data_IF_610797517825
#
_entry.id   IF_610797517825
#
_cell.length_a   1.000
_cell.length_b   1.000
_cell.length_c   1.000
_cell.angle_alpha   90.00
_cell.angle_beta   90.00
_cell.angle_gamma   90.00
#
_symmetry.space_group_name_H-M   'P 1'
#
loop_
_entity.id
_entity.type
_entity.pdbx_description
1 polymer ?
#
# COMPACT_ATOMS: atom_id res chain seq x y z
N UNK A 1 3.00 -7.79 3.15
CA UNK A 1 2.08 -6.78 3.70
C UNK A 1 2.55 -5.45 3.40
N UNK A 2 1.58 -4.62 3.02
CA UNK A 2 2.27 -3.43 2.67
C UNK A 2 0.80 -2.72 2.55
N UNK A 3 1.33 -1.50 3.33
CA UNK A 3 0.53 0.09 3.67
C UNK A 3 0.57 1.40 3.20
N UNK A 4 -0.26 1.67 2.57
CA UNK A 4 -0.01 3.20 2.45
C UNK A 4 -0.76 4.39 3.02
N UNK A 5 -0.13 5.11 3.43
CA UNK A 5 -0.96 6.12 4.37
C UNK A 5 -1.03 7.52 3.40
N UNK A 6 -2.09 7.56 2.99
CA UNK A 6 -2.04 8.88 1.56
C UNK A 6 -3.12 9.99 2.54
N UNK A 7 -2.68 11.39 2.25
CA UNK A 7 -4.19 12.36 2.65
C UNK A 7 -4.73 12.78 1.35
N UNK A 8 -6.07 13.03 1.55
CA UNK A 8 -6.79 12.66 0.14
C UNK A 8 -6.33 13.81 -0.67
N UNK A 9 -6.20 13.56 -2.16
CA UNK A 9 -5.94 13.94 -3.48
C UNK A 9 -4.13 13.91 -3.37
N UNK A 10 -3.39 13.23 -2.44
CA UNK A 10 -2.02 13.09 -2.90
C UNK A 10 -1.69 11.53 -3.94
N UNK A 11 -2.39 11.30 -5.01
CA UNK A 11 -1.99 10.54 -5.78
C UNK A 11 -1.84 9.44 -5.85
N UNK A 12 -2.83 8.71 -4.80
CA UNK A 12 -2.88 7.22 -4.23
C UNK A 12 -3.21 6.44 -4.92
N UNK A 13 -4.29 6.32 -5.92
CA UNK A 13 -4.91 5.49 -7.29
C UNK A 13 -3.63 6.13 -8.21
N UNK A 14 -2.92 7.09 -8.31
CA UNK A 14 -1.85 7.02 -9.69
C UNK A 14 -0.78 6.26 -9.13
N UNK A 15 -0.37 5.50 -7.92
CA UNK A 15 1.06 5.01 -7.53
C UNK A 15 0.24 4.03 -7.47
N UNK A 16 -1.03 3.49 -7.17
CA UNK A 16 -1.58 1.93 -7.15
C UNK A 16 -0.85 1.49 -8.78
N UNK A 17 -1.72 2.56 -9.81
CA UNK A 17 -2.03 1.90 -11.12
C UNK A 17 -0.30 1.78 -11.47
N UNK A 18 0.42 2.87 -10.86
CA UNK A 18 1.89 3.06 -11.51
C UNK A 18 3.08 1.11 -10.98
N UNK A 19 2.36 0.84 -9.58
CA UNK A 19 2.89 -0.09 -9.11
C UNK A 19 1.74 -1.52 -9.54
N UNK A 20 0.73 -1.40 -10.13
CA UNK A 20 0.21 -2.69 -10.80
C UNK A 20 0.82 -2.97 -12.30
N UNK A 21 0.87 -2.01 -13.03
CA UNK A 21 1.67 -1.80 -13.85
C UNK A 21 3.08 -2.62 -13.98
N UNK A 22 3.86 -2.07 -13.29
CA UNK A 22 5.22 -2.28 -13.15
C UNK A 22 5.18 -3.83 -12.33
N UNK A 23 4.19 -4.23 -12.07
CA UNK A 23 4.54 -5.98 -11.34
C UNK A 23 4.06 -6.57 -12.64
N UNK A 24 3.12 -6.17 -13.71
CA UNK A 24 2.82 -7.42 -14.78
C UNK A 24 3.66 -7.09 -15.83
N UNK A 25 4.52 -6.14 -15.63
CA UNK A 25 5.91 -5.50 -16.54
C UNK A 25 6.63 -6.61 -16.02
N UNK A 26 7.09 -6.96 -14.95
CA UNK A 26 8.24 -7.15 -14.44
C UNK A 26 8.15 -8.99 -13.92
N UNK A 27 6.69 -9.05 -13.53
CA UNK A 27 6.39 -10.55 -13.03
C UNK A 27 5.08 -10.48 -13.45
N UNK A 28 5.18 -10.99 -15.03
CA UNK A 28 3.74 -11.72 -15.79
C UNK A 28 3.39 -12.88 -15.42
N UNK A 29 3.98 -13.92 -14.72
CA UNK A 29 3.53 -14.86 -14.11
C UNK A 29 2.69 -14.38 -12.62
N UNK A 30 3.10 -13.44 -12.01
CA UNK A 30 1.91 -13.23 -10.62
C UNK A 30 0.56 -13.04 -11.27
N UNK A 31 -0.65 -13.24 -10.22
CA UNK A 31 -1.82 -12.74 -10.62
C UNK A 31 -1.79 -11.74 -9.88
N UNK A 32 -2.08 -10.48 -10.63
CA UNK A 32 -2.49 -9.25 -10.25
C UNK A 32 -3.97 -9.13 -10.00
N UNK A 33 -4.65 -8.88 -9.08
CA UNK A 33 -6.07 -8.31 -8.46
C UNK A 33 -5.99 -6.64 -8.04
N UNK A 34 -6.88 -6.06 -8.81
CA UNK A 34 -7.44 -4.72 -7.66
C UNK A 34 -8.84 -4.89 -7.26
N UNK A 35 -9.08 -4.31 -6.23
CA UNK A 35 -9.96 -4.25 -5.74
C UNK A 35 -10.11 -2.99 -4.79
N UNK A 36 -11.24 -2.62 -5.07
CA UNK A 36 -11.44 -1.00 -5.51
C UNK A 36 -13.16 -0.67 -4.28
N UNK A 37 -12.99 -0.69 -3.34
CA UNK A 37 -14.34 -0.54 -2.19
C UNK A 37 -14.76 1.03 -2.50
N UNK A 38 -15.63 1.85 -2.44
CA UNK A 38 -16.59 2.73 -2.10
C UNK A 38 -15.40 3.80 -3.27
N UNK A 39 -15.58 3.63 -4.60
CA UNK A 39 -14.32 3.99 -5.36
C UNK A 39 -15.74 4.86 -6.38
N UNK A 40 -15.03 5.74 -7.03
CA UNK A 40 -16.42 6.59 -7.92
C UNK A 40 -16.32 5.34 -9.44
N UNK A 41 -17.17 5.19 -9.74
CA UNK A 41 -17.55 4.27 -11.27
C UNK A 41 -16.43 5.30 -11.83
N UNK A 42 -15.86 6.48 -12.46
CA UNK A 42 -14.88 6.69 -13.30
C UNK A 42 -13.61 6.40 -12.56
N UNK A 43 -12.97 6.57 -11.50
CA UNK A 43 -11.40 5.82 -11.17
C UNK A 43 -11.96 4.27 -11.29
N UNK A 44 -13.18 3.82 -11.21
CA UNK A 44 -13.08 2.24 -11.44
C UNK A 44 -13.23 1.97 -13.16
N UNK A 45 -13.44 2.59 -13.62
CA UNK A 45 -13.59 2.48 -15.47
C UNK A 45 -11.99 2.90 -15.76
N UNK A 46 -10.82 3.78 -14.78
CA UNK A 46 -9.65 4.15 -15.47
C UNK A 46 -8.84 2.67 -15.12
N UNK A 47 -9.03 2.89 -14.03
CA UNK A 47 -8.40 1.74 -13.24
C UNK A 47 -8.46 0.38 -14.72
N UNK A 48 -9.83 -0.55 -14.84
CA UNK A 48 -10.17 -1.52 -15.52
C UNK A 48 -8.99 -1.40 -17.10
N UNK A 49 -9.08 0.25 -17.66
CA UNK A 49 -8.44 0.51 -18.93
C UNK A 49 -6.89 0.36 -18.67
N UNK A 50 -6.60 0.89 -17.69
CA UNK A 50 -4.76 0.88 -17.20
C UNK A 50 -4.24 -0.18 -17.08
N UNK A 51 -4.78 -0.77 -16.10
CA UNK A 51 -4.33 -2.21 -15.27
C UNK A 51 -4.64 -3.35 -16.04
N UNK A 52 -3.64 -3.82 -16.60
CA UNK A 52 -3.62 -5.46 -17.03
C UNK A 52 -3.82 -6.30 -15.89
N UNK A 53 -5.07 -6.78 -15.15
CA UNK A 53 -4.93 -7.36 -14.16
C UNK A 53 -6.72 -7.39 -13.71
N UNK A 54 -7.05 -8.53 -12.90
CA UNK A 54 -8.40 -8.54 -12.81
C UNK A 54 -8.84 -7.51 -11.74
N UNK A 55 -9.78 -6.59 -12.12
CA UNK A 55 -10.62 -5.83 -11.26
C UNK A 55 -11.67 -5.68 -10.92
N UNK A 56 -11.94 -5.84 -9.32
CA UNK A 56 -13.17 -6.01 -9.06
C UNK A 56 -13.55 -4.83 -8.15
N UNK A 57 -14.70 -4.30 -8.27
CA UNK A 57 -14.81 -3.10 -7.65
C UNK A 57 -16.46 -2.90 -7.25
N UNK A 58 -16.83 -2.42 -6.07
CA UNK A 58 -17.94 -1.77 -5.68
C UNK A 58 -17.55 -0.32 -5.12
N UNK A 59 -18.64 0.37 -6.29
CA UNK A 59 -18.90 1.55 -6.44
C UNK A 59 -19.55 2.43 -5.07
N UNK A 60 -19.28 3.56 -4.78
CA UNK A 60 -19.51 4.59 -3.79
C UNK A 60 -21.07 4.69 -3.41
N UNK A 61 -21.90 4.46 -4.51
CA UNK A 61 -23.58 4.42 -4.77
C UNK A 61 -23.79 3.01 -4.71
N UNK A 62 -23.56 1.95 -4.20
CA UNK A 62 -23.81 0.52 -3.74
C UNK A 62 -23.56 0.44 -2.08
N UNK A 63 -24.51 -0.45 -1.87
CA UNK A 63 -24.71 -0.79 -0.32
C UNK A 63 -23.20 -1.35 0.45
N UNK A 64 -23.70 -0.76 1.77
CA UNK A 64 -22.38 -1.07 2.61
C UNK A 64 -22.00 -2.78 2.06
N UNK A 65 -23.48 -3.66 2.65
CA UNK A 65 -22.94 -5.21 2.30
C UNK A 65 -22.33 -5.50 0.95
N UNK A 66 -22.98 -4.90 -0.14
CA UNK A 66 -22.23 -5.01 -1.50
C UNK A 66 -20.64 -4.98 -1.28
N UNK A 67 -20.26 -3.93 -0.59
CA UNK A 67 -19.18 -3.24 -0.05
C UNK A 67 -17.70 -4.87 0.19
N UNK A 68 -18.70 -5.36 1.61
CA UNK A 68 -17.91 -6.31 2.05
C UNK A 68 -18.29 -7.86 1.12
N UNK A 69 -19.43 -7.93 0.74
CA UNK A 69 -19.18 -8.92 -0.02
C UNK A 69 -17.97 -9.13 -1.09
N UNK A 70 -18.01 -8.39 -1.75
CA UNK A 70 -17.22 -8.21 -2.62
C UNK A 70 -15.87 -8.29 -2.58
N UNK A 71 -15.29 -7.88 -1.11
CA UNK A 71 -13.82 -7.69 -0.41
C UNK A 71 -13.82 -9.34 -0.07
N UNK A 72 -14.66 -9.44 0.42
CA UNK A 72 -14.95 -11.45 1.02
C UNK A 72 -14.66 -12.04 -0.09
N UNK A 73 -15.75 -12.12 -1.65
CA UNK A 73 -15.37 -13.13 -2.32
C UNK A 73 -14.00 -12.64 -3.01
N UNK A 74 -13.43 -11.47 -3.06
CA UNK A 74 -12.11 -11.35 -3.73
C UNK A 74 -11.09 -11.83 -2.99
N UNK A 75 -11.06 -11.92 -1.80
CA UNK A 75 -9.96 -12.85 -0.59
C UNK A 75 -10.23 -14.44 -0.62
N UNK A 76 -11.12 -15.00 -0.71
CA UNK A 76 -11.79 -16.03 -1.26
C UNK A 76 -11.46 -16.75 -2.26
N UNK A 77 -11.20 -15.97 -3.49
CA UNK A 77 -10.70 -16.78 -4.96
C UNK A 77 -9.79 -16.02 -4.72
N UNK A 78 -8.84 -15.30 -4.05
CA UNK A 78 -7.31 -15.19 -3.78
C UNK A 78 -6.82 -16.71 -3.15
N UNK A 79 -6.97 -16.92 -1.95
CA UNK A 79 -6.83 -18.00 -1.37
C UNK A 79 -6.66 -19.59 -1.82
N UNK A 80 -7.62 -19.42 -2.84
CA UNK A 80 -7.57 -20.84 -3.90
C UNK A 80 -6.57 -20.84 -4.76
N UNK A 81 -6.41 -19.64 -5.72
CA UNK A 81 -5.62 -19.36 -6.22
C UNK A 81 -3.87 -19.76 -5.64
N UNK A 82 -4.39 -19.25 -4.59
CA UNK A 82 -2.59 -19.49 -3.65
C UNK A 82 -2.42 -21.25 -3.33
N UNK A 83 -3.47 -21.58 -2.84
CA UNK A 83 -3.99 -22.99 -3.02
C UNK A 83 -3.24 -23.94 -3.96
N UNK A 84 -3.68 -22.94 -5.00
CA UNK A 84 -2.91 -24.10 -6.62
C UNK A 84 -1.45 -23.57 -6.97
N UNK A 85 -0.71 -22.59 -6.15
CA UNK A 85 0.71 -22.69 -6.26
C UNK A 85 0.94 -21.56 -6.80
N UNK A 86 -0.21 -20.76 -7.28
CA UNK A 86 0.07 -19.02 -7.68
C UNK A 86 0.52 -18.24 -6.80
N UNK A 87 1.29 -17.13 -7.19
CA UNK A 87 1.92 -16.33 -6.92
C UNK A 87 0.61 -14.95 -7.21
N UNK A 88 0.01 -14.34 -6.01
CA UNK A 88 -0.96 -13.27 -6.36
C UNK A 88 -0.67 -11.98 -5.42
N UNK A 89 -0.93 -11.01 -6.31
CA UNK A 89 -0.84 -9.40 -5.58
C UNK A 89 -2.31 -8.94 -5.22
N UNK A 90 -2.46 -8.43 -4.38
CA UNK A 90 -4.08 -7.78 -4.35
C UNK A 90 -3.14 -5.97 -4.29
N UNK A 91 -4.03 -5.26 -4.54
CA UNK A 91 -4.22 -3.89 -4.73
C UNK A 91 -5.33 -3.47 -4.08
N UNK A 92 -5.30 -3.11 -2.38
CA UNK A 92 -7.01 -3.02 -2.22
C UNK A 92 -6.73 -1.24 -2.00
N UNK A 93 -8.04 -0.58 -2.91
CA UNK A 93 -8.23 0.65 -2.49
C UNK A 93 -9.87 1.32 -2.12
N UNK A 94 -9.70 1.23 -0.55
CA UNK A 94 -9.17 1.06 0.39
C UNK A 94 -9.45 0.40 1.70
N UNK A 95 -8.16 0.24 2.59
CA UNK A 95 -8.46 -0.55 3.40
C UNK A 95 -9.19 -0.04 4.88
N UNK A 96 -9.53 1.70 4.77
CA UNK A 96 -10.12 2.32 4.93
C UNK A 96 -12.00 2.32 4.71
N UNK A 97 -12.17 2.38 3.90
CA UNK A 97 -13.28 2.48 3.31
C UNK A 97 -13.72 1.07 3.82
N UNK A 98 -13.36 -0.19 3.39
CA UNK A 98 -13.70 -1.58 3.88
C UNK A 98 -13.98 -1.44 5.15
N UNK A 99 -12.69 -1.15 5.98
CA UNK A 99 -13.20 -1.27 7.27
C UNK A 99 -14.43 -0.34 7.87
N UNK A 100 -14.85 0.86 7.66
CA UNK A 100 -15.61 1.28 7.34
C UNK A 100 -17.36 0.85 7.36
N UNK A 101 -17.12 -0.23 5.85
CA UNK A 101 -18.32 -0.74 5.33
C UNK A 101 -18.51 -2.19 6.51
N UNK A 102 -17.02 -2.53 7.36
CA UNK A 102 -17.80 -3.88 8.08
C UNK A 102 -17.96 -3.14 9.30
N UNK A 103 -17.79 -1.70 9.76
CA UNK A 103 -18.45 -1.05 10.78
C UNK A 103 -19.79 -0.66 10.52
N UNK A 104 -20.62 -0.47 9.56
CA UNK A 104 -21.50 -0.57 9.16
C UNK A 104 -22.41 -1.79 9.56
N UNK A 105 -21.71 -2.45 8.50
CA UNK A 105 -22.96 -4.14 8.54
C UNK A 105 -22.25 -5.58 9.62
N UNK A 106 -21.39 -5.24 9.84
CA UNK A 106 -21.24 -5.79 11.00
C UNK A 106 -21.34 -5.90 12.78
N UNK A 107 -21.76 -7.13 13.43
CA UNK A 107 -22.37 -6.70 14.73
C UNK A 107 -21.30 -6.50 15.72
N UNK A 108 -22.11 -5.21 16.27
CA UNK A 108 -21.37 -3.87 17.30
C UNK A 108 -21.44 -4.99 18.42
N UNK A 109 -20.40 -5.40 19.28
CA UNK A 109 -20.02 -5.95 20.21
C UNK A 109 -20.05 -5.17 21.66
N UNK A 110 -20.27 -3.74 21.31
CA UNK A 110 -20.49 -2.84 22.53
C UNK A 110 -19.43 -2.12 22.69
N UNK A 111 -18.01 -2.54 22.26
CA UNK A 111 -16.63 -2.25 22.70
C UNK A 111 -16.42 -1.17 21.45
N UNK A 112 -16.99 -0.01 21.83
CA UNK A 112 -16.73 1.03 21.01
C UNK A 112 -15.38 1.80 21.05
N UNK A 113 -14.68 1.70 20.23
CA UNK A 113 -13.07 2.95 19.88
C UNK A 113 -13.52 4.20 20.04
N UNK A 114 -12.37 5.23 19.56
CA UNK A 114 -12.96 6.68 19.15
C UNK A 114 -13.93 7.04 17.67
N UNK A 115 -15.15 7.99 18.04
CA UNK A 115 -16.35 8.05 16.84
C UNK A 115 -16.63 6.72 16.46
N UNK A 116 -16.97 5.70 17.52
CA UNK A 116 -18.29 5.02 16.63
C UNK A 116 -17.95 4.08 16.26
N UNK A 117 -16.78 3.55 16.16
CA UNK A 117 -16.14 2.60 15.41
C UNK A 117 -16.16 1.36 16.58
N UNK A 118 -16.78 0.19 16.24
CA UNK A 118 -16.43 -1.11 17.44
C UNK A 118 -15.19 -1.96 16.74
N UNK A 119 -14.50 -2.27 18.21
CA UNK A 119 -13.20 -3.40 17.76
C UNK A 119 -13.51 -4.38 17.08
N UNK A 120 -15.10 -5.41 17.39
CA UNK A 120 -14.99 -6.17 16.91
C UNK A 120 -15.87 -6.30 15.37
N UNK A 121 -15.91 -5.02 14.55
CA UNK A 121 -16.11 -4.80 13.31
C UNK A 121 -15.49 -4.79 12.51
N UNK A 122 -14.05 -4.34 12.92
CA UNK A 122 -12.81 -4.09 12.23
C UNK A 122 -11.91 -5.65 11.82
N UNK A 123 -12.86 -6.64 12.49
CA UNK A 123 -12.04 -7.85 12.85
C UNK A 123 -11.61 -8.15 11.32
N UNK A 124 -13.11 -8.36 10.34
CA UNK A 124 -12.89 -9.08 8.71
C UNK A 124 -11.82 -8.03 7.86
N UNK A 125 -11.91 -6.70 8.15
CA UNK A 125 -10.74 -5.85 7.90
C UNK A 125 -9.43 -6.32 7.91
N UNK A 126 -9.33 -6.75 9.23
CA UNK A 126 -7.99 -7.66 9.92
C UNK A 126 -7.63 -8.34 9.13
N UNK A 127 -8.41 -9.29 9.00
CA UNK A 127 -8.64 -10.50 8.66
C UNK A 127 -8.34 -10.80 6.72
N UNK A 128 -9.05 -9.48 6.24
CA UNK A 128 -8.62 -9.88 5.04
C UNK A 128 -6.86 -9.26 4.68
N UNK A 129 -6.40 -7.93 5.45
CA UNK A 129 -5.35 -7.46 5.24
C UNK A 129 -4.08 -8.52 6.26
N UNK A 130 -4.96 -9.30 7.06
CA UNK A 130 -3.76 -10.83 7.82
C UNK A 130 -3.51 -11.46 6.72
N UNK A 131 -4.47 -11.79 5.59
CA UNK A 131 -4.03 -13.01 4.53
C UNK A 131 -2.99 -13.28 3.96
N UNK A 132 -2.66 -12.09 3.85
CA UNK A 132 -0.79 -11.84 2.97
C UNK A 132 0.18 -12.95 3.38
N UNK A 133 0.43 -13.76 3.15
CA UNK A 133 1.95 -14.72 3.52
C UNK A 133 2.32 -16.02 2.37
N UNK A 134 3.81 -15.95 2.71
CA UNK A 134 4.24 -17.29 1.61
C UNK A 134 3.92 -18.34 2.29
N UNK A 135 2.79 -19.75 1.73
CA UNK A 135 2.64 -20.71 1.96
C UNK A 135 3.84 -21.66 1.42
N UNK A 136 4.28 -22.12 2.52
CA UNK A 136 5.46 -23.32 2.11
C UNK A 136 5.12 -24.50 1.06
N UNK A 137 5.88 -24.79 0.20
CA UNK A 137 5.59 -25.14 -0.66
C UNK A 137 3.65 -25.11 -1.75
N UNK A 138 3.75 -24.17 -1.68
CA UNK A 138 2.94 -23.47 -2.09
C UNK A 138 2.95 -22.20 -2.74
N UNK A 139 1.67 -21.05 -3.17
CA UNK A 139 2.05 -19.60 -3.89
C UNK A 139 2.30 -18.96 -2.76
N UNK A 140 1.99 -18.00 -2.63
CA UNK A 140 2.08 -16.35 -2.11
C UNK A 140 0.87 -15.54 -2.33
N UNK A 141 1.08 -14.75 -0.79
CA UNK A 141 -0.20 -13.84 -1.69
C UNK A 141 0.43 -12.37 -0.71
N UNK A 142 0.56 -11.53 -1.27
CA UNK A 142 0.74 -10.28 -1.19
C UNK A 142 -0.27 -9.13 -1.18
N UNK A 143 -0.47 -8.17 -0.14
CA UNK A 143 -1.32 -7.34 -0.47
C UNK A 143 -0.57 -6.06 0.23
N UNK A 144 -1.41 -4.71 -1.20
CA UNK A 144 -0.78 -3.66 -1.02
C UNK A 144 -2.01 -2.80 -0.75
N UNK A 145 -2.36 -2.21 0.68
CA UNK A 145 -3.77 -1.42 0.40
C UNK A 145 -3.05 0.18 0.76
N UNK A 146 -4.22 0.59 0.19
CA UNK A 146 -4.12 2.34 0.65
C UNK A 146 -4.92 2.27 1.97
N UNK A 147 -4.72 3.33 2.85
CA UNK A 147 -5.13 4.10 3.82
C UNK A 147 -4.93 5.79 4.16
N UNK A 148 -5.65 5.81 4.53
CA UNK A 148 -6.32 7.17 4.61
C UNK A 148 -6.38 7.77 5.81
N UNK A 149 -5.24 8.80 5.68
CA UNK A 149 -4.89 9.71 6.78
C UNK A 149 -5.28 11.19 6.82
N UNK A 150 -4.83 11.99 7.53
CA UNK A 150 -4.92 13.50 7.66
C UNK A 150 -6.61 13.62 6.94
N UNK A 151 -7.39 13.36 7.43
CA UNK A 151 -8.88 13.28 6.21
C UNK A 151 -9.52 14.14 7.56
N UNK A 152 -9.15 14.48 8.29
CA UNK A 152 -9.56 15.09 9.99
C UNK A 152 -11.26 14.17 10.25
N UNK A 153 -11.42 12.93 10.06
CA UNK A 153 -12.24 12.13 10.47
C UNK A 153 -11.62 11.39 11.73
N UNK A 154 -11.80 11.83 13.11
CA UNK A 154 -11.70 11.01 13.87
C UNK A 154 -11.71 9.27 13.72
N UNK A 155 -13.02 8.95 12.94
CA UNK A 155 -13.12 7.39 12.65
C UNK A 155 -12.11 6.73 11.81
N UNK A 156 -11.57 7.62 10.53
CA UNK A 156 -10.12 7.09 10.00
C UNK A 156 -8.93 7.13 10.76
N UNK A 157 -9.23 7.94 11.52
CA UNK A 157 -7.95 7.99 12.48
C UNK A 157 -7.65 6.63 13.72
N UNK A 158 -8.79 6.10 14.45
CA UNK A 158 -9.50 5.03 15.07
C UNK A 158 -9.20 3.31 14.01
N UNK A 159 -9.21 4.21 13.02
CA UNK A 159 -9.31 2.24 11.91
C UNK A 159 -7.44 2.66 11.53
N UNK A 160 -6.96 3.73 11.25
CA UNK A 160 -5.40 3.59 10.91
C UNK A 160 -4.97 2.89 12.32
N UNK A 161 -5.13 3.78 13.45
CA UNK A 161 -4.33 2.78 14.33
C UNK A 161 -4.67 1.23 14.97
N UNK A 162 -5.43 0.87 14.13
CA UNK A 162 -5.55 -0.63 14.60
C UNK A 162 -5.20 -1.56 13.43
N UNK A 163 -4.80 -0.56 12.22
CA UNK A 163 -4.26 -1.24 11.36
C UNK A 163 -2.06 -1.10 11.75
N UNK A 164 -1.98 0.07 12.94
CA UNK A 164 -0.57 0.64 12.93
C UNK A 164 0.30 -0.39 13.39
N UNK A 165 1.32 -1.05 12.58
CA UNK A 165 1.88 -2.17 13.07
C UNK A 165 1.86 -3.59 12.33
N UNK A 166 1.01 -3.37 11.57
CA UNK A 166 0.18 -4.87 10.86
C UNK A 166 1.28 -5.22 9.72
N UNK A 167 1.38 -4.22 9.28
CA UNK A 167 1.89 -3.67 7.73
C UNK A 167 3.56 -4.18 7.76
N UNK A 168 4.08 -4.85 6.51
CA UNK A 168 5.71 -5.00 6.71
C UNK A 168 6.70 -4.15 6.07
N UNK A 169 5.51 -3.10 5.24
CA UNK A 169 6.63 -2.05 4.98
C UNK A 169 5.36 -0.82 4.80
N UNK A 170 5.80 0.51 5.06
CA UNK A 170 5.02 1.74 4.83
C UNK A 170 5.34 2.64 4.16
N UNK A 171 4.40 3.15 3.29
CA UNK A 171 4.84 3.98 2.20
C UNK A 171 3.82 5.62 2.62
N UNK A 172 4.62 6.42 2.89
CA UNK A 172 3.61 7.57 3.47
C UNK A 172 3.33 8.42 2.06
N UNK A 173 2.78 9.27 2.50
CA UNK A 173 2.42 10.28 0.95
C UNK A 173 2.04 11.72 1.90
N UNK A 174 2.54 12.70 1.18
CA UNK A 174 2.51 14.07 1.81
C UNK A 174 1.53 14.95 0.97
N UNK A 175 0.31 15.68 1.98
CA UNK A 175 -0.44 16.51 1.15
C UNK A 175 0.65 17.60 1.04
N UNK A 176 1.59 18.38 1.65
CA UNK A 176 2.60 19.13 1.68
C UNK A 176 2.97 18.88 0.06
N UNK A 177 3.74 17.70 -0.37
CA UNK A 177 4.34 17.64 -1.18
C UNK A 177 3.35 17.65 -2.74
N UNK A 178 2.22 17.00 -2.90
CA UNK A 178 0.96 17.11 -3.59
C UNK A 178 0.84 18.53 -3.68
N UNK A 179 0.52 19.55 -2.92
CA UNK A 179 -0.23 20.63 -2.72
C UNK A 179 0.71 21.23 -4.05
N UNK A 180 2.07 21.24 -3.62
CA UNK A 180 3.40 21.91 -4.47
C UNK A 180 3.30 21.34 -6.03
N UNK A 181 2.25 20.55 -6.33
CA UNK A 181 2.32 19.41 -7.31
C UNK A 181 3.63 18.65 -7.55
N UNK A 182 4.37 18.16 -6.50
CA UNK A 182 5.48 17.26 -6.66
C UNK A 182 4.68 16.07 -6.64
N UNK A 183 5.06 15.28 -7.40
CA UNK A 183 4.67 13.82 -7.67
C UNK A 183 5.52 12.57 -8.50
N UNK A 184 5.62 11.44 -7.48
CA UNK A 184 4.86 10.74 -6.40
C UNK A 184 5.13 11.67 -5.07
N UNK A 185 3.95 12.06 -4.82
CA UNK A 185 4.34 12.69 -3.11
C UNK A 185 4.56 11.95 -2.21
N UNK A 186 5.61 11.18 -2.05
CA UNK A 186 6.42 10.10 -1.50
C UNK A 186 7.45 10.76 -0.21
N UNK A 187 7.01 11.13 1.21
CA UNK A 187 7.53 10.96 2.07
C UNK A 187 8.13 10.05 2.47
N UNK A 188 9.50 10.12 1.58
CA UNK A 188 10.68 9.16 1.84
C UNK A 188 11.52 8.60 3.26
N UNK A 189 11.10 10.28 3.89
CA UNK A 189 11.84 10.26 5.71
C UNK A 189 10.56 9.53 6.05
N UNK A 190 9.63 9.46 6.40
CA UNK A 190 8.62 8.73 7.08
C UNK A 190 8.31 7.27 6.66
N UNK A 191 8.47 6.59 5.04
CA UNK A 191 8.32 5.22 4.72
C UNK A 191 9.50 4.61 5.18
N UNK A 192 9.11 3.38 5.42
CA UNK A 192 9.60 2.36 5.74
C UNK A 192 9.28 0.68 5.38
N UNK A 193 10.87 0.08 5.74
CA UNK A 193 10.41 -1.30 5.55
C UNK A 193 10.60 -1.93 7.14
N UNK A 194 9.64 -2.72 7.35
CA UNK A 194 10.49 -3.79 8.78
C UNK A 194 10.62 -4.72 8.32
N UNK A 195 12.57 -4.88 8.76
CA UNK A 195 13.37 -5.88 8.64
C UNK A 195 13.61 -5.92 7.12
N UNK A 196 14.25 -4.83 7.01
CA UNK A 196 14.60 -4.74 5.40
C UNK A 196 15.86 -6.02 4.83
N UNK A 197 16.56 -6.22 5.87
CA UNK A 197 17.44 -7.02 6.03
C UNK A 197 17.39 -8.75 5.13
N UNK A 198 16.01 -8.60 5.16
CA UNK A 198 15.35 -10.05 4.93
C UNK A 198 15.23 -10.34 3.68
N UNK A 199 15.08 -8.83 3.20
CA UNK A 199 14.95 -8.47 1.22
C UNK A 199 15.53 -8.35 0.75
N UNK A 200 17.01 -7.47 0.86
CA UNK A 200 18.13 -6.90 0.89
C UNK A 200 19.23 -7.60 0.98
N UNK A 201 19.97 -7.92 0.13
CA UNK A 201 21.48 -8.34 0.40
C UNK A 201 22.31 -7.36 1.22
N UNK A 202 23.21 -7.69 2.15
CA UNK A 202 24.03 -7.06 3.09
C UNK A 202 24.62 -5.65 2.22
N UNK A 203 25.58 -5.56 1.33
CA UNK A 203 25.85 -4.63 0.62
C UNK A 203 24.20 -3.44 0.30
N UNK A 204 23.50 -3.80 -0.01
CA UNK A 204 22.42 -2.99 -0.29
C UNK A 204 21.62 -2.25 0.73
N UNK A 205 21.65 -3.00 1.98
CA UNK A 205 21.42 -2.70 3.14
C UNK A 205 22.11 -1.51 3.69
N UNK A 206 23.37 -1.90 3.67
CA UNK A 206 23.91 -0.61 4.05
C UNK A 206 24.45 0.60 3.29
N UNK A 207 23.73 -0.06 2.21
CA UNK A 207 24.28 1.52 1.27
C UNK A 207 22.60 2.58 1.42
N UNK A 208 21.44 1.52 1.28
CA UNK A 208 20.33 1.87 1.90
C UNK A 208 20.20 2.71 3.57
N UNK A 209 21.00 2.22 4.47
CA UNK A 209 20.83 2.93 5.78
C UNK A 209 22.01 3.92 5.66
N UNK A 210 23.35 4.10 4.91
CA UNK A 210 23.88 5.12 4.43
C UNK A 210 22.81 6.46 3.90
N UNK A 211 21.92 5.51 3.08
CA UNK A 211 21.68 6.76 2.14
C UNK A 211 20.11 7.55 2.99
N UNK A 212 19.33 7.03 3.59
CA UNK A 212 18.67 7.20 4.63
C UNK A 212 19.27 8.23 6.10
N UNK A 213 20.61 8.16 6.26
CA UNK A 213 21.31 8.70 7.73
C UNK A 213 21.31 10.06 6.56
N UNK A 214 21.87 10.45 5.04
CA UNK A 214 22.42 11.29 4.28
C UNK A 214 21.03 12.00 4.09
N UNK A 215 19.78 11.81 3.95
CA UNK A 215 18.49 12.55 3.59
C UNK A 215 18.16 12.59 4.99
N UNK A 216 18.54 12.11 6.49
CA UNK A 216 17.24 12.03 7.33
C UNK A 216 17.16 13.95 8.48
N UNK A 217 18.24 14.37 7.43
CA UNK A 217 17.98 16.39 8.00
C UNK A 217 17.18 16.94 6.78
N UNK A 218 17.55 16.10 5.80
CA UNK A 218 16.62 17.36 4.80
C UNK A 218 14.94 17.38 4.96
N UNK A 219 14.37 18.65 4.40
CA UNK A 219 12.61 18.38 4.47
C UNK A 219 12.42 17.00 3.61
N UNK A 220 10.91 16.93 3.29
CA UNK A 220 10.74 15.57 2.60
C UNK A 220 10.72 15.59 1.34
N UNK A 221 10.75 17.32 0.85
CA UNK A 221 11.23 17.49 -0.81
C UNK A 221 12.36 17.45 -1.44
N UNK A 222 13.10 17.75 -0.35
CA UNK A 222 14.32 17.73 -0.54
C UNK A 222 15.10 16.51 -0.78
N UNK A 223 14.31 15.75 0.38
CA UNK A 223 14.92 13.83 0.50
C UNK A 223 14.38 13.29 -1.23
N UNK A 224 13.17 13.75 -0.83
CA UNK A 224 12.70 13.38 -2.37
C UNK A 224 13.35 14.10 -3.64
N UNK A 225 13.47 14.78 -3.78
CA UNK A 225 14.34 15.96 -5.08
C UNK A 225 15.58 15.02 -5.17
N UNK A 226 16.25 15.02 -4.41
CA UNK A 226 17.86 14.14 -4.04
C UNK A 226 17.52 12.78 -4.64
N UNK A 227 16.78 12.07 -4.30
CA UNK A 227 16.55 10.34 -4.45
C UNK A 227 16.06 10.26 -6.21
N UNK A 228 14.95 11.03 -6.36
CA UNK A 228 14.19 11.19 -7.93
C UNK A 228 15.24 11.40 -8.82
N UNK A 229 16.10 12.32 -8.27
CA UNK A 229 17.26 12.90 -9.41
C UNK A 229 17.94 11.88 -9.77
N UNK A 230 18.34 10.89 -8.67
CA UNK A 230 19.30 9.79 -8.64
C UNK A 230 18.62 9.07 -9.41
N UNK A 231 17.41 8.22 -8.93
CA UNK A 231 16.70 7.83 -9.82
C UNK A 231 16.73 7.70 -11.36
N UNK A 232 16.20 9.12 -11.89
CA UNK A 232 16.37 9.23 -13.06
C UNK A 232 17.75 9.40 -14.03
N UNK A 233 18.57 9.25 -13.43
CA UNK A 233 20.05 9.06 -14.05
C UNK A 233 20.27 7.58 -14.52
N UNK A 234 19.68 6.42 -13.66
CA UNK A 234 20.30 5.59 -13.87
C UNK A 234 18.67 4.25 -13.89
N UNK A 235 19.26 3.08 -14.85
CA UNK A 235 17.87 2.42 -15.77
C UNK A 235 17.56 1.23 -15.06
N UNK A 236 18.28 0.83 -13.82
CA UNK A 236 17.97 -0.24 -12.73
C UNK A 236 18.42 0.08 -11.51
N UNK A 237 17.63 -0.67 -10.25
CA UNK A 237 17.97 -0.12 -8.77
C UNK A 237 19.23 -0.81 -8.96
N UNK A 238 19.95 -1.28 -9.27
CA UNK A 238 21.30 -2.20 -8.82
C UNK A 238 22.48 -0.78 -9.52
N UNK A 239 21.87 -0.48 -10.50
CA UNK A 239 22.74 0.63 -10.92
C UNK A 239 22.92 1.96 -9.86
N UNK A 240 21.65 2.20 -9.79
CA UNK A 240 21.63 3.14 -8.60
C UNK A 240 21.71 3.01 -7.25
N UNK A 241 21.87 2.04 -6.75
CA UNK A 241 22.81 1.45 -5.17
C UNK A 241 24.34 1.50 -5.78
N UNK A 242 24.73 1.25 -6.70
CA UNK A 242 26.06 1.44 -6.89
C UNK A 242 26.78 2.70 -6.97
N UNK A 243 25.44 3.55 -7.89
CA UNK A 243 26.11 4.91 -7.69
C UNK A 243 25.90 5.47 -6.51
N UNK A 244 25.00 5.19 -5.56
CA UNK A 244 24.66 6.00 -4.42
C UNK A 244 26.15 5.78 -3.62
N UNK A 245 26.23 4.18 -3.25
CA UNK A 245 27.47 3.92 -3.18
C UNK A 245 28.94 5.14 -3.00
N UNK A 246 28.79 4.70 -4.31
CA UNK A 246 29.97 6.05 -4.95
C UNK A 246 30.41 7.26 -4.13
N UNK A 247 28.79 7.80 -3.92
CA UNK A 247 28.55 9.19 -4.34
C UNK A 247 28.40 9.84 -2.18
N UNK A 248 27.96 8.57 -2.09
CA UNK A 248 28.11 8.93 0.09
C UNK A 248 29.33 8.91 0.57
N UNK A 249 29.49 9.26 1.39
CA UNK A 249 30.88 9.57 2.56
C UNK A 249 30.84 8.00 2.81
N UNK A 250 32.09 7.48 2.85
CA UNK A 250 32.17 6.47 3.34
C UNK A 250 31.88 6.30 4.99
N UNK A 251 31.20 6.07 5.63
CA UNK A 251 30.96 6.23 7.25
C UNK A 251 31.70 5.38 7.74
N UNK A 252 32.43 5.59 8.34
CA UNK A 252 33.50 5.15 9.49
C UNK A 252 33.12 4.79 10.79
#
# INVERSE_FOLDING_TARGET
MYKRQAPPRSGTTLLLQAVANAITKNNPEAHLMVVLVDERPEDVTEMQRTVKGEVIASTFDRPAEDQTTVADLAVERVKRLVELGYDVVILLDSITRLARAFNQTGHQSGRQLAAGIDAAALLPAKQFFGAARNIENGGSLTILAAAHIETGSPADEAILAEFTGAANQEIVLSGALADKRIFPAIDITRSGTRREEMLMGPDEVKVTWQLRRAIATHTPQEALDVVTSKLRETQTNVEFLVQMQKSLPSGK
#
